data_IF_284198386889
#
_entry.id   IF_284198386889
#
_cell.length_a   1.000
_cell.length_b   1.000
_cell.length_c   1.000
_cell.angle_alpha   90.00
_cell.angle_beta   90.00
_cell.angle_gamma   90.00
#
_symmetry.space_group_name_H-M   'P 1'
#
loop_
_entity.id
_entity.type
_entity.pdbx_description
1 polymer ?
#
# COMPACT_ATOMS: atom_id res chain seq x y z
N UNK A 1 24.78 5.79 -13.78
CA UNK A 1 25.66 4.28 -12.81
C UNK A 1 25.79 3.74 -11.55
N UNK A 2 25.96 4.64 -10.59
CA UNK A 2 26.72 4.28 -9.22
C UNK A 2 25.62 3.19 -8.19
N UNK A 3 24.58 3.53 -8.39
CA UNK A 3 23.46 2.38 -7.73
C UNK A 3 23.47 0.99 -7.95
N UNK A 4 23.96 0.71 -9.54
CA UNK A 4 23.89 -0.53 -9.86
C UNK A 4 24.74 -1.57 -9.05
N UNK A 5 24.14 -2.81 -9.18
CA UNK A 5 25.14 -3.79 -8.11
C UNK A 5 25.04 -3.24 -6.73
N UNK A 6 24.96 -2.55 -5.93
CA UNK A 6 25.71 -1.57 -4.67
C UNK A 6 24.49 -2.75 -3.98
N UNK A 7 23.98 -3.54 -3.75
CA UNK A 7 23.36 -4.99 -3.12
C UNK A 7 24.25 -5.98 -2.76
N UNK A 8 25.64 -5.52 -3.82
CA UNK A 8 26.56 -6.92 -3.72
C UNK A 8 27.87 -6.38 -3.12
N UNK A 9 28.08 -4.92 -3.27
CA UNK A 9 29.26 -4.20 -2.74
C UNK A 9 29.41 -3.37 -1.69
N UNK A 10 28.16 -2.77 -1.40
CA UNK A 10 28.20 -1.93 -0.40
C UNK A 10 27.09 -1.95 0.82
N UNK A 11 27.05 -3.44 1.21
CA UNK A 11 26.58 -3.75 2.51
C UNK A 11 27.55 -3.60 3.44
N UNK A 12 28.63 -3.46 3.10
CA UNK A 12 29.65 -3.01 4.57
C UNK A 12 30.87 -2.26 3.42
N UNK A 13 29.97 -1.37 3.44
CA UNK A 13 31.28 -0.39 2.67
C UNK A 13 32.70 0.08 3.34
N UNK A 14 34.07 -0.65 3.01
CA UNK A 14 35.51 -0.50 3.41
C UNK A 14 35.74 1.07 3.83
N UNK A 15 36.72 1.37 4.43
CA UNK A 15 37.29 2.65 4.66
C UNK A 15 37.77 3.46 3.20
N UNK A 16 38.29 2.59 2.47
CA UNK A 16 39.20 2.71 1.10
C UNK A 16 37.69 2.95 0.20
N UNK A 17 36.82 2.21 -0.03
CA UNK A 17 35.39 2.30 -0.58
C UNK A 17 34.80 4.01 -0.11
N UNK A 18 34.69 4.22 1.31
CA UNK A 18 34.07 5.53 1.71
C UNK A 18 34.75 6.46 1.03
N UNK A 19 36.33 6.53 1.30
CA UNK A 19 37.14 7.95 1.06
C UNK A 19 37.11 8.27 -0.70
N UNK A 20 36.96 7.09 -1.25
CA UNK A 20 36.84 6.89 -2.81
C UNK A 20 35.00 7.60 -3.51
N UNK A 21 34.34 7.26 -2.56
CA UNK A 21 32.77 7.84 -2.56
C UNK A 21 32.67 8.98 -2.31
N UNK A 22 33.47 9.98 -1.23
CA UNK A 22 33.63 10.80 -0.94
C UNK A 22 34.21 11.32 -1.84
N UNK A 23 35.10 11.47 -2.47
CA UNK A 23 36.09 12.31 -3.86
C UNK A 23 35.62 12.35 -4.83
N UNK A 24 34.68 11.20 -5.34
CA UNK A 24 33.24 11.32 -6.44
C UNK A 24 32.30 12.29 -5.67
N UNK A 25 32.00 12.36 -5.00
CA UNK A 25 30.97 13.38 -3.98
C UNK A 25 31.07 14.69 -4.30
N UNK A 26 32.28 15.05 -3.92
CA UNK A 26 32.70 16.24 -3.54
C UNK A 26 32.65 17.50 -4.77
N UNK A 27 33.63 16.95 -5.76
CA UNK A 27 33.08 18.11 -7.09
C UNK A 27 31.53 18.71 -7.08
N UNK A 28 30.77 17.48 -6.80
CA UNK A 28 29.25 18.19 -7.19
C UNK A 28 28.89 19.11 -5.54
N UNK A 29 29.07 18.35 -4.95
CA UNK A 29 29.23 19.16 -3.52
C UNK A 29 29.42 20.93 -3.70
N UNK A 30 31.06 21.06 -4.00
CA UNK A 30 31.11 22.01 -4.18
C UNK A 30 30.50 22.98 -5.50
N UNK A 31 29.96 22.14 -6.75
CA UNK A 31 29.71 22.91 -7.94
C UNK A 31 28.41 23.64 -7.09
N UNK A 32 26.92 22.79 -6.51
CA UNK A 32 26.26 23.14 -5.83
C UNK A 32 26.09 23.93 -5.00
N UNK A 33 27.17 24.03 -3.64
CA UNK A 33 27.30 25.07 -2.99
C UNK A 33 27.82 26.61 -3.19
N UNK A 34 28.94 26.36 -4.44
CA UNK A 34 30.49 27.91 -4.97
C UNK A 34 31.13 27.91 -3.66
N UNK A 35 30.95 27.24 -2.86
CA UNK A 35 32.06 27.22 -1.88
C UNK A 35 33.57 26.92 -2.27
N UNK A 36 34.44 27.26 -1.70
CA UNK A 36 35.95 27.58 -1.67
C UNK A 36 36.17 26.01 -1.66
N UNK A 37 36.93 25.57 -2.62
CA UNK A 37 38.17 24.13 -2.83
C UNK A 37 38.71 23.49 -1.26
N UNK A 38 38.80 24.51 -0.29
CA UNK A 38 39.19 23.86 1.34
C UNK A 38 38.24 23.26 1.83
N UNK A 39 36.80 23.86 1.36
CA UNK A 39 35.60 24.11 2.67
C UNK A 39 35.70 22.46 2.92
N UNK A 40 35.34 21.74 4.11
CA UNK A 40 35.33 20.50 4.67
C UNK A 40 34.44 19.58 3.41
N UNK A 41 34.78 18.35 3.13
CA UNK A 41 33.40 17.91 1.94
C UNK A 41 32.19 17.74 3.72
N UNK A 42 32.19 17.00 4.90
CA UNK A 42 31.39 16.87 6.15
C UNK A 42 30.34 18.35 5.59
N UNK A 43 30.99 19.47 6.25
CA UNK A 43 30.32 20.81 6.01
C UNK A 43 29.73 21.24 4.72
N UNK A 44 30.13 20.95 3.60
CA UNK A 44 29.11 20.85 2.33
C UNK A 44 27.91 19.78 2.41
N UNK A 45 28.03 18.97 2.87
CA UNK A 45 27.13 18.02 3.13
C UNK A 45 26.14 18.25 4.31
N UNK A 46 26.17 18.61 5.57
CA UNK A 46 25.51 19.00 6.13
C UNK A 46 24.62 20.44 5.88
N UNK A 47 25.61 21.22 5.21
CA UNK A 47 25.20 22.50 4.64
C UNK A 47 23.95 22.49 3.25
N UNK A 48 23.88 21.61 2.58
CA UNK A 48 23.31 21.08 1.46
C UNK A 48 22.18 19.94 1.65
N UNK A 49 21.90 19.83 2.89
CA UNK A 49 21.59 18.55 3.36
C UNK A 49 22.01 17.22 2.74
N UNK A 50 22.63 17.12 2.22
CA UNK A 50 23.09 16.00 1.18
C UNK A 50 23.70 14.85 2.03
N UNK A 51 23.41 13.72 2.41
CA UNK A 51 24.15 12.74 2.85
C UNK A 51 25.21 12.25 2.28
N UNK A 52 26.03 11.74 3.19
CA UNK A 52 27.39 11.02 2.17
C UNK A 52 27.11 10.21 1.13
N UNK A 53 27.50 9.93 0.44
CA UNK A 53 27.04 9.34 -0.88
C UNK A 53 27.55 7.65 -0.38
N UNK A 54 28.18 7.16 0.48
CA UNK A 54 28.49 5.70 0.68
C UNK A 54 27.02 5.36 1.61
N UNK A 55 26.73 5.83 2.28
CA UNK A 55 25.39 6.03 3.43
C UNK A 55 24.32 5.39 2.46
N UNK A 56 23.98 6.93 1.13
CA UNK A 56 22.89 6.39 0.27
C UNK A 56 23.06 5.28 -0.54
N UNK A 57 24.07 4.88 -1.19
CA UNK A 57 24.43 3.72 -1.46
C UNK A 57 24.25 2.53 -0.57
N UNK A 58 24.34 2.38 0.67
CA UNK A 58 24.23 1.74 1.50
C UNK A 58 22.89 1.14 1.75
N UNK A 59 22.17 2.37 1.99
CA UNK A 59 20.59 2.70 1.98
C UNK A 59 20.14 1.89 1.13
N UNK A 60 20.36 1.93 -0.46
CA UNK A 60 19.50 1.54 -1.38
C UNK A 60 20.36 -0.07 -1.47
N UNK A 61 21.33 -0.69 -0.79
CA UNK A 61 21.95 -2.30 -0.83
C UNK A 61 21.28 -2.43 0.06
N UNK A 62 20.97 -2.27 1.21
CA UNK A 62 20.32 -2.77 2.21
C UNK A 62 18.44 -3.06 1.65
N UNK A 63 18.02 -1.86 1.28
CA UNK A 63 16.60 -2.15 0.75
C UNK A 63 16.67 -3.12 -0.39
N UNK A 64 17.32 -3.14 -1.09
CA UNK A 64 17.28 -3.92 -2.08
C UNK A 64 17.66 -5.32 -2.37
N UNK A 65 18.43 -5.33 -0.97
CA UNK A 65 18.50 -7.09 -0.10
C UNK A 65 17.37 -7.26 0.37
N UNK A 66 16.84 -6.47 1.56
CA UNK A 66 15.56 -7.24 1.34
C UNK A 66 13.84 -6.96 1.12
N UNK A 67 14.27 -5.76 0.03
CA UNK A 67 12.46 -6.29 -0.73
C UNK A 67 12.93 -7.05 -1.92
N UNK A 68 13.84 -6.11 -2.62
CA UNK A 68 13.76 -7.21 -4.16
C UNK A 68 14.58 -8.74 -3.84
N UNK A 69 15.45 -8.38 -3.20
CA UNK A 69 16.08 -10.25 -3.07
C UNK A 69 16.22 -11.09 -2.11
N UNK A 70 14.94 -10.47 -1.66
CA UNK A 70 14.25 -11.31 -0.10
C UNK A 70 15.39 -11.82 0.78
N UNK A 71 16.42 -11.39 1.22
CA UNK A 71 17.61 -11.18 2.09
C UNK A 71 17.52 -10.80 3.64
N UNK A 72 17.55 -11.35 4.50
CA UNK A 72 16.95 -10.61 5.70
C UNK A 72 18.34 -10.06 6.46
N UNK A 73 18.13 -8.54 6.51
CA UNK A 73 19.13 -7.93 7.00
C UNK A 73 19.45 -8.24 8.68
N UNK A 74 20.69 -8.00 8.97
CA UNK A 74 20.97 -8.34 10.04
C UNK A 74 20.54 -7.62 11.41
N UNK A 75 19.67 -8.14 12.43
CA UNK A 75 19.26 -7.80 13.52
C UNK A 75 19.17 -6.48 13.84
N UNK A 76 20.43 -6.10 14.26
CA UNK A 76 20.65 -4.44 14.62
C UNK A 76 20.34 -3.48 13.52
N UNK A 77 20.00 -3.67 12.39
CA UNK A 77 19.41 -3.56 11.14
C UNK A 77 17.83 -3.06 11.28
N UNK A 78 16.90 -3.87 11.70
CA UNK A 78 15.66 -3.80 11.58
C UNK A 78 15.17 -5.37 11.89
N UNK A 79 14.22 -5.63 12.24
CA UNK A 79 13.72 -7.05 12.94
C UNK A 79 12.36 -7.56 11.85
N UNK A 80 11.84 -6.04 11.01
CA UNK A 80 11.06 -6.86 9.73
C UNK A 80 11.62 -7.76 8.89
N UNK A 81 11.22 -8.24 8.56
CA UNK A 81 11.64 -10.24 7.48
C UNK A 81 11.12 -9.78 6.42
N UNK A 82 11.72 -10.27 5.00
CA UNK A 82 11.46 -10.48 3.97
C UNK A 82 9.93 -10.92 3.82
N UNK A 83 9.25 -11.63 4.86
CA UNK A 83 8.20 -12.22 4.38
C UNK A 83 6.75 -11.55 4.89
N UNK A 84 7.50 -10.89 5.90
CA UNK A 84 6.21 -9.53 6.18
C UNK A 84 5.86 -8.69 5.24
N UNK A 85 6.69 -7.90 4.41
CA UNK A 85 6.66 -7.36 3.60
C UNK A 85 6.38 -7.89 2.05
N UNK A 86 5.12 -6.74 2.13
CA UNK A 86 4.44 -7.50 0.71
C UNK A 86 5.68 -7.36 -1.46
N UNK A 87 4.78 -8.31 -1.73
CA UNK A 87 5.48 -8.38 -2.92
C UNK A 87 4.70 -8.08 -4.23
N UNK A 88 5.44 -7.84 -5.00
CA UNK A 88 4.81 -7.29 -6.72
C UNK A 88 4.34 -8.61 -6.98
N UNK A 89 3.33 -9.02 -7.74
CA UNK A 89 2.41 -10.08 -8.12
C UNK A 89 3.06 -10.12 -9.66
N UNK A 90 3.97 -10.92 -10.30
CA UNK A 90 4.34 -10.92 -11.50
C UNK A 90 3.48 -11.74 -12.16
N UNK A 91 3.91 -11.66 -14.04
CA UNK A 91 2.98 -12.76 -14.67
C UNK A 91 1.59 -12.28 -14.78
N UNK A 92 1.07 -13.02 -15.64
CA UNK A 92 -0.50 -12.98 -15.56
C UNK A 92 -1.28 -13.87 -14.75
N UNK A 93 -2.49 -13.36 -13.65
CA UNK A 93 -2.77 -14.40 -12.94
C UNK A 93 -3.87 -15.56 -13.30
N UNK A 94 -4.67 -14.63 -14.57
CA UNK A 94 -5.59 -15.41 -15.32
C UNK A 94 -5.45 -14.99 -16.49
N UNK A 95 -6.44 -15.96 -17.71
CA UNK A 95 -5.85 -16.22 -19.03
C UNK A 95 -6.20 -14.60 -19.68
N UNK A 96 -5.52 -14.30 -20.91
CA UNK A 96 -5.54 -12.98 -21.48
C UNK A 96 -6.82 -12.64 -21.92
N UNK A 97 -8.37 -13.76 -22.24
CA UNK A 97 -9.20 -13.53 -22.55
C UNK A 97 -10.56 -14.01 -21.64
N UNK A 98 -9.95 -13.95 -19.83
CA UNK A 98 -10.95 -14.02 -18.89
C UNK A 98 -10.71 -12.71 -18.59
N UNK A 99 -12.06 -11.74 -18.13
CA UNK A 99 -12.26 -10.55 -18.06
C UNK A 99 -13.42 -10.58 -17.43
N UNK A 100 -13.87 -9.51 -16.55
CA UNK A 100 -15.12 -9.17 -15.76
C UNK A 100 -16.32 -8.81 -16.83
N UNK A 101 -17.69 -9.28 -16.26
CA UNK A 101 -18.46 -9.12 -17.37
C UNK A 101 -18.78 -7.29 -17.95
N UNK A 102 -18.82 -6.95 -18.74
CA UNK A 102 -19.06 -5.18 -18.64
C UNK A 102 -19.87 -4.34 -17.94
N UNK A 103 -20.67 -4.98 -17.30
CA UNK A 103 -21.84 -3.70 -16.19
C UNK A 103 -21.35 -4.47 -14.55
N UNK A 104 -20.23 -5.41 -14.44
CA UNK A 104 -20.52 -5.90 -13.15
C UNK A 104 -18.94 -4.28 -12.36
N UNK A 105 -18.38 -3.82 -13.72
CA UNK A 105 -17.37 -2.62 -12.68
C UNK A 105 -18.25 -1.65 -13.05
N UNK A 106 -18.58 -0.60 -12.43
CA UNK A 106 -19.34 0.95 -12.73
C UNK A 106 -18.08 1.94 -11.99
N UNK A 107 -18.51 3.07 -12.87
CA UNK A 107 -17.45 4.27 -12.83
C UNK A 107 -18.34 5.30 -12.15
N UNK A 108 -19.27 5.35 -13.06
CA UNK A 108 -20.79 6.22 -13.00
C UNK A 108 -20.99 6.62 -11.22
N UNK A 109 -21.91 7.56 -10.50
CA UNK A 109 -21.84 7.65 -9.59
C UNK A 109 -23.03 6.74 -9.06
N UNK A 110 -23.08 6.02 -8.35
CA UNK A 110 -24.28 4.50 -7.97
C UNK A 110 -24.73 5.15 -6.95
N UNK A 111 -25.20 6.47 -6.70
CA UNK A 111 -26.77 7.16 -6.20
C UNK A 111 -27.85 6.77 -6.80
N UNK A 112 -28.04 6.36 -8.27
CA UNK A 112 -28.94 6.94 -9.13
C UNK A 112 -30.03 5.77 -9.23
N UNK A 113 -29.63 4.22 -8.31
CA UNK A 113 -30.28 3.47 -8.57
C UNK A 113 -30.42 2.04 -7.18
N UNK A 114 -30.23 2.76 -6.04
CA UNK A 114 -30.45 1.69 -5.02
C UNK A 114 -31.74 0.70 -5.63
N UNK A 115 -31.69 -0.23 -6.02
CA UNK A 115 -32.91 -1.30 -6.45
C UNK A 115 -33.28 -1.77 -4.98
N UNK A 116 -34.46 -0.76 -4.82
CA UNK A 116 -34.74 -0.99 -2.96
C UNK A 116 -35.47 -2.73 -2.53
N UNK A 117 -35.41 -3.15 -3.49
CA UNK A 117 -36.53 -4.31 -3.20
C UNK A 117 -35.69 -6.04 -3.30
N UNK A 118 -34.45 -5.80 -4.02
CA UNK A 118 -34.07 -7.58 -4.54
C UNK A 118 -32.08 -7.08 -3.93
N UNK A 119 -31.95 -5.56 -3.94
CA UNK A 119 -30.10 -5.60 -4.37
C UNK A 119 -29.71 -5.26 -2.32
N UNK A 120 -28.79 -6.32 -2.16
CA UNK A 120 -27.95 -6.16 -1.36
C UNK A 120 -27.00 -5.09 -1.24
N UNK A 121 -27.00 -4.07 -0.78
CA UNK A 121 -26.09 -2.78 -0.70
C UNK A 121 -25.10 -2.77 0.39
N UNK A 122 -23.43 -3.15 -0.44
CA UNK A 122 -22.33 -3.39 0.76
C UNK A 122 -21.56 -1.98 0.22
N UNK A 123 -21.29 -1.20 1.84
CA UNK A 123 -20.56 -0.27 1.59
C UNK A 123 -18.89 -0.65 2.08
N UNK A 124 -17.80 -0.28 1.51
CA UNK A 124 -16.12 -0.30 1.87
C UNK A 124 -15.66 1.29 2.39
N UNK A 125 -14.67 0.95 2.83
CA UNK A 125 -14.13 2.11 3.19
C UNK A 125 -12.97 1.50 4.05
N UNK A 126 -11.65 2.62 4.08
CA UNK A 126 -10.55 2.56 4.66
C UNK A 126 -10.02 3.85 5.37
N UNK A 127 -9.57 3.62 5.99
CA UNK A 127 -9.01 4.96 7.13
C UNK A 127 -7.75 4.94 7.32
N UNK A 128 -6.89 5.91 7.85
CA UNK A 128 -5.35 6.23 8.26
C UNK A 128 -5.56 7.14 9.00
N UNK A 129 -5.55 7.41 10.29
CA UNK A 129 -5.60 8.51 11.52
C UNK A 129 -3.76 8.19 12.26
N UNK A 130 -4.01 9.08 13.06
CA UNK A 130 -2.86 9.40 13.95
C UNK A 130 -2.25 7.96 14.72
N UNK A 131 -3.44 7.12 14.93
CA UNK A 131 -3.85 6.62 16.02
C UNK A 131 -3.72 4.90 15.54
N UNK A 132 -4.18 4.71 14.06
CA UNK A 132 -3.65 3.43 13.10
C UNK A 132 -4.20 3.15 11.78
N UNK A 133 -4.70 2.22 11.54
CA UNK A 133 -4.86 2.03 9.82
C UNK A 133 -6.15 1.07 9.92
N UNK A 134 -7.73 1.32 9.86
CA UNK A 134 -8.66 0.84 10.36
C UNK A 134 -9.31 0.70 8.53
N UNK A 135 -10.21 -0.84 8.52
CA UNK A 135 -10.22 -0.80 7.06
C UNK A 135 -12.05 -1.67 7.39
N UNK A 136 -12.86 -1.24 6.84
CA UNK A 136 -14.79 -1.46 7.07
C UNK A 136 -15.67 -1.63 6.15
N UNK A 137 -16.37 -2.59 6.61
CA UNK A 137 -17.68 -2.79 5.31
C UNK A 137 -18.87 -2.74 5.92
N UNK A 138 -20.28 -2.09 5.63
CA UNK A 138 -21.22 -2.58 6.18
C UNK A 138 -22.39 -2.97 5.36
N UNK A 139 -23.24 -3.76 5.47
CA UNK A 139 -24.52 -4.52 4.75
C UNK A 139 -25.62 -3.70 4.99
N UNK A 140 -26.10 -2.74 3.94
CA UNK A 140 -27.97 -2.36 4.10
C UNK A 140 -28.75 -3.34 3.49
N UNK A 141 -29.63 -3.92 3.57
CA UNK A 141 -30.31 -4.36 2.98
C UNK A 141 -31.56 -4.09 3.50
N UNK A 142 -32.76 -3.49 2.37
CA UNK A 142 -33.89 -2.67 2.51
C UNK A 142 -34.04 -1.77 3.71
N UNK A 143 -32.87 -1.12 3.66
CA UNK A 143 -32.73 -0.07 4.60
C UNK A 143 -32.36 -0.03 5.95
N UNK A 144 -32.22 -1.38 6.27
CA UNK A 144 -31.76 -2.13 7.83
C UNK A 144 -30.56 -2.21 7.29
N UNK A 145 -29.29 -2.20 9.14
CA UNK A 145 -28.15 -2.56 8.60
C UNK A 145 -28.17 -3.96 9.18
N UNK A 146 -27.75 -4.87 8.10
CA UNK A 146 -28.19 -6.31 8.24
C UNK A 146 -26.78 -6.92 9.10
N UNK A 147 -25.42 -6.38 8.65
CA UNK A 147 -24.38 -6.93 9.16
C UNK A 147 -23.35 -5.49 9.04
N UNK A 148 -21.92 -5.89 9.80
CA UNK A 148 -21.16 -5.14 9.66
C UNK A 148 -19.45 -5.88 9.87
N UNK A 149 -18.42 -5.37 9.20
CA UNK A 149 -17.43 -5.59 9.60
C UNK A 149 -16.41 -4.43 9.48
N UNK A 150 -15.25 -4.97 10.58
CA UNK A 150 -14.04 -3.67 11.07
C UNK A 150 -13.20 -4.70 11.45
N UNK A 151 -11.44 -3.77 11.04
CA UNK A 151 -10.55 -4.34 11.32
C UNK A 151 -9.32 -3.66 11.82
N UNK A 152 -8.69 -3.24 12.47
CA UNK A 152 -7.08 -2.91 12.86
C UNK A 152 -6.19 -3.24 11.84
N UNK A 153 -5.81 -2.59 10.58
CA UNK A 153 -4.27 -3.17 9.97
C UNK A 153 -3.39 -2.57 10.95
N UNK A 154 -2.19 -3.25 10.35
CA UNK A 154 -0.79 -2.73 11.14
C UNK A 154 -0.87 -1.04 10.74
N UNK A 155 -0.08 -0.12 12.11
CA UNK A 155 -0.21 1.28 12.17
C UNK A 155 1.00 1.19 10.45
N UNK A 156 1.31 0.87 10.07
CA UNK A 156 2.64 1.33 8.90
C UNK A 156 1.96 0.50 7.94
N UNK A 157 0.84 0.54 7.73
CA UNK A 157 -0.15 0.07 6.63
C UNK A 157 -0.41 1.60 5.47
N UNK A 158 -0.91 1.07 4.41
CA UNK A 158 -1.28 2.81 3.75
C UNK A 158 -3.16 2.71 3.69
N UNK A 159 -3.32 3.78 2.96
CA UNK A 159 -5.05 3.42 3.11
C UNK A 159 -5.34 2.79 2.24
N UNK A 160 -4.40 3.07 1.02
CA UNK A 160 -4.98 2.04 0.10
C UNK A 160 -4.91 1.04 0.42
N UNK A 161 -3.94 0.43 0.92
CA UNK A 161 -4.09 -1.52 1.84
C UNK A 161 -5.15 -0.96 2.57
N UNK A 162 -5.85 -0.28 3.30
CA UNK A 162 -7.00 -0.30 3.98
C UNK A 162 -8.19 -0.70 3.42
N UNK A 163 -8.21 0.36 2.58
CA UNK A 163 -9.45 0.29 1.34
C UNK A 163 -9.51 -1.38 0.59
N UNK A 164 -8.17 -1.55 0.01
CA UNK A 164 -8.11 -3.06 -0.90
C UNK A 164 -8.87 -3.84 0.43
N UNK A 165 -8.22 -3.92 1.43
CA UNK A 165 -8.63 -4.96 2.25
C UNK A 165 -10.54 -5.16 2.67
N UNK A 166 -10.65 -3.61 3.09
CA UNK A 166 -12.00 -3.82 2.84
C UNK A 166 -13.30 -4.53 1.77
N UNK A 167 -12.55 -3.54 0.64
CA UNK A 167 -13.10 -4.47 -0.70
C UNK A 167 -12.98 -5.79 -0.74
N UNK A 168 -11.75 -6.66 -0.63
CA UNK A 168 -11.75 -8.05 -0.21
C UNK A 168 -12.52 -8.88 0.68
N UNK A 169 -12.61 -8.50 1.78
CA UNK A 169 -13.59 -8.76 2.63
C UNK A 169 -15.00 -8.69 1.99
N UNK A 170 -14.83 -7.45 1.79
CA UNK A 170 -16.96 -7.48 1.31
C UNK A 170 -17.21 -8.48 0.14
N UNK A 171 -16.12 -8.42 -1.06
CA UNK A 171 -16.27 -9.53 -1.21
C UNK A 171 -16.32 -10.87 -1.32
N UNK A 172 -15.57 -11.16 -0.89
CA UNK A 172 -15.10 -12.37 0.33
C UNK A 172 -16.90 -12.56 0.55
N UNK A 173 -17.55 -11.97 1.48
CA UNK A 173 -18.54 -12.00 1.98
C UNK A 173 -19.98 -11.72 1.19
N UNK A 174 -19.79 -10.91 -0.04
CA UNK A 174 -20.74 -11.56 -1.13
C UNK A 174 -20.87 -12.42 -2.05
N UNK A 175 -19.53 -13.16 -2.32
CA UNK A 175 -19.39 -14.58 -2.43
C UNK A 175 -20.00 -15.64 -1.96
N UNK A 176 -20.16 -15.35 -0.45
CA UNK A 176 -20.79 -16.34 0.35
C UNK A 176 -22.49 -16.37 0.57
N UNK A 177 -22.98 -15.13 0.02
CA UNK A 177 -24.20 -14.65 0.06
C UNK A 177 -25.21 -15.49 -0.77
N UNK A 178 -26.08 -16.29 -1.04
CA UNK A 178 -27.34 -17.11 -1.30
C UNK A 178 -27.15 -16.64 -3.28
N UNK A 179 -26.85 -17.49 -3.91
CA UNK A 179 -26.67 -17.33 -5.05
C UNK A 179 -28.24 -16.61 -6.02
N UNK A 180 -29.29 -16.48 -5.89
CA UNK A 180 -29.95 -15.50 -6.07
C UNK A 180 -30.23 -14.33 -5.45
N UNK A 181 -29.38 -13.85 -4.91
CA UNK A 181 -29.18 -12.49 -4.04
C UNK A 181 -28.32 -11.76 -5.15
N UNK A 182 -28.40 -10.49 -5.62
CA UNK A 182 -27.55 -9.72 -6.19
C UNK A 182 -26.91 -8.55 -5.60
N UNK A 183 -25.29 -8.34 -5.55
CA UNK A 183 -24.54 -7.44 -4.22
C UNK A 183 -23.99 -6.90 -5.21
N UNK A 184 -24.52 -5.04 -4.44
CA UNK A 184 -23.85 -4.01 -5.47
C UNK A 184 -22.81 -3.37 -4.08
N UNK A 185 -21.32 -3.60 -4.31
CA UNK A 185 -20.41 -2.95 -3.48
C UNK A 185 -20.04 -1.75 -3.89
N UNK A 186 -20.48 -0.80 -2.68
CA UNK A 186 -19.86 0.82 -3.12
C UNK A 186 -18.77 0.96 -2.35
N UNK A 187 -17.59 1.47 -3.47
CA UNK A 187 -16.29 1.81 -3.06
C UNK A 187 -16.33 3.18 -3.67
N UNK A 188 -15.78 3.82 -2.81
CA UNK A 188 -15.42 5.52 -3.16
C UNK A 188 -13.53 5.69 -3.36
N UNK A 189 -13.04 5.26 -3.31
CA UNK A 189 -11.57 4.30 -4.12
C UNK A 189 -11.28 4.33 -5.26
N UNK A 190 -11.66 5.10 -6.43
CA UNK A 190 -11.32 4.39 -7.79
C UNK A 190 -10.56 3.66 -8.12
N UNK A 191 -8.86 4.13 -7.21
CA UNK A 191 -7.62 2.88 -7.56
C UNK A 191 -8.18 1.70 -6.88
N UNK A 192 -8.90 1.58 -5.86
CA UNK A 192 -8.94 0.41 -5.41
C UNK A 192 -9.86 -0.52 -6.37
N UNK A 193 -10.67 0.35 -7.13
CA UNK A 193 -11.64 -0.33 -8.17
C UNK A 193 -10.45 -0.87 -9.41
N UNK A 194 -9.98 0.29 -9.87
CA UNK A 194 -9.35 0.09 -10.92
C UNK A 194 -7.96 -1.08 -10.55
N UNK A 195 -7.43 -1.13 -9.51
CA UNK A 195 -6.57 -2.21 -9.63
C UNK A 195 -7.19 -3.49 -9.26
N UNK A 196 -8.29 -3.50 -9.08
CA UNK A 196 -9.14 -5.00 -8.86
C UNK A 196 -10.20 -5.52 -10.37
N UNK A 197 -9.80 -4.53 -11.63
CA UNK A 197 -10.76 -5.38 -11.86
C UNK A 197 -9.79 -5.02 -13.36
N UNK A 198 -8.32 -4.87 -12.59
CA UNK A 198 -7.23 -5.40 -13.56
C UNK A 198 -6.18 -6.99 -13.23
N UNK A 199 -6.51 -7.87 -14.02
CA UNK A 199 -5.80 -9.03 -13.96
C UNK A 199 -4.63 -8.99 -13.88
N UNK A 200 -3.91 -8.10 -14.36
CA UNK A 200 -2.65 -7.54 -14.35
C UNK A 200 -2.17 -6.99 -13.20
N UNK A 201 -2.59 -6.36 -12.38
CA UNK A 201 -2.60 -5.89 -11.18
C UNK A 201 -1.12 -6.40 -10.63
N UNK A 202 -0.24 -5.43 -9.76
CA UNK A 202 1.00 -5.90 -9.11
C UNK A 202 0.31 -6.26 -8.33
N UNK A 203 -0.46 -5.75 -7.31
CA UNK A 203 -1.30 -5.96 -5.95
C UNK A 203 -2.01 -7.72 -5.70
N UNK A 204 -1.13 -8.02 -5.23
CA UNK A 204 -2.01 -9.77 -5.05
C UNK A 204 -3.18 -9.77 -4.31
N UNK A 205 -3.87 -8.87 -3.24
CA UNK A 205 -5.06 -8.52 -2.98
C UNK A 205 -6.00 -8.62 -3.84
N UNK A 206 -5.37 -7.20 -4.85
CA UNK A 206 -6.17 -6.66 -6.15
C UNK A 206 -6.72 -8.34 -6.81
N UNK A 207 -5.54 -8.68 -7.27
CA UNK A 207 -5.41 -10.32 -7.86
C UNK A 207 -6.70 -11.37 -6.99
N UNK A 208 -6.41 -11.39 -5.76
CA UNK A 208 -7.43 -12.16 -5.30
C UNK A 208 -9.22 -11.55 -5.20
N UNK A 209 -9.37 -10.26 -5.35
CA UNK A 209 -10.83 -9.66 -5.50
C UNK A 209 -11.06 -9.97 -7.04
N UNK A 210 -9.97 -9.93 -8.16
CA UNK A 210 -9.96 -10.00 -9.70
C UNK A 210 -10.94 -11.52 -9.45
N UNK A 211 -10.10 -12.52 -8.89
CA UNK A 211 -10.61 -13.91 -9.33
C UNK A 211 -11.44 -14.04 -8.34
N UNK A 212 -12.30 -13.47 -7.09
CA UNK A 212 -13.75 -13.63 -6.78
C UNK A 212 -14.64 -12.78 -7.45
N UNK A 213 -14.58 -11.80 -8.52
CA UNK A 213 -15.56 -11.75 -9.25
C UNK A 213 -15.63 -11.60 -10.41
N UNK A 214 -14.62 -12.03 -10.73
CA UNK A 214 -14.69 -13.46 -11.96
C UNK A 214 -15.38 -14.69 -11.82
N UNK A 215 -15.68 -15.26 -11.00
CA UNK A 215 -15.79 -16.50 -10.18
C UNK A 215 -17.63 -15.93 -10.07
N UNK A 216 -17.72 -14.70 -9.73
CA UNK A 216 -19.19 -14.47 -9.24
C UNK A 216 -19.93 -13.04 -9.99
N UNK A 217 -20.17 -13.53 -10.86
CA UNK A 217 -20.87 -12.33 -12.01
C UNK A 217 -21.95 -11.35 -11.44
N UNK A 218 -22.82 -11.95 -10.38
CA UNK A 218 -23.90 -11.18 -9.91
C UNK A 218 -23.51 -10.32 -8.31
N UNK A 219 -22.09 -10.28 -7.96
CA UNK A 219 -21.52 -8.84 -7.87
C UNK A 219 -21.02 -7.83 -8.23
N UNK A 220 -21.55 -6.93 -8.04
CA UNK A 220 -21.51 -5.46 -9.07
C UNK A 220 -20.13 -4.56 -8.27
N UNK A 221 -19.52 -3.90 -8.57
CA UNK A 221 -18.69 -2.84 -7.76
C UNK A 221 -18.68 -1.65 -8.52
N UNK A 222 -19.64 -0.97 -7.48
CA UNK A 222 -19.73 0.44 -7.99
C UNK A 222 -19.06 1.62 -7.15
N UNK A 223 -18.87 2.94 -8.32
CA UNK A 223 -17.78 3.66 -7.35
C UNK A 223 -18.96 4.44 -6.75
N UNK A 224 -18.59 5.31 -5.80
CA UNK A 224 -19.77 6.31 -5.15
C UNK A 224 -18.80 7.42 -4.66
N UNK A 225 -19.81 8.66 -4.80
CA UNK A 225 -18.68 9.78 -4.82
C UNK A 225 -18.68 9.94 -3.22
N UNK A 226 -17.05 10.42 -2.93
CA UNK A 226 -16.89 10.18 -1.26
C UNK A 226 -17.48 11.67 -0.85
N UNK A 227 -18.35 11.83 0.33
CA UNK A 227 -18.86 12.83 0.90
C UNK A 227 -20.09 13.15 0.38
N UNK A 228 -20.61 12.70 -0.87
CA UNK A 228 -21.86 13.22 -1.35
C UNK A 228 -23.00 12.91 -0.58
N UNK A 229 -23.11 12.72 0.77
CA UNK A 229 -24.42 12.61 1.70
C UNK A 229 -24.91 10.98 2.03
N UNK A 230 -24.71 10.30 1.27
CA UNK A 230 -24.81 8.85 1.23
C UNK A 230 -24.67 8.22 2.31
N UNK A 231 -25.65 7.68 3.28
CA UNK A 231 -25.57 6.71 3.98
C UNK A 231 -24.83 5.72 4.99
N UNK A 232 -24.45 4.79 3.57
CA UNK A 232 -24.28 3.50 3.64
C UNK A 232 -22.27 4.18 3.32
N UNK A 233 -21.37 4.82 2.45
CA UNK A 233 -20.28 5.20 2.75
C UNK A 233 -19.83 5.91 4.26
N UNK A 234 -21.03 7.09 4.58
CA UNK A 234 -21.07 7.49 6.04
C UNK A 234 -20.43 7.06 6.87
N UNK A 235 -21.49 5.43 6.81
CA UNK A 235 -20.91 4.54 7.96
C UNK A 235 -20.17 3.92 7.59
N UNK A 236 -19.69 3.53 6.60
CA UNK A 236 -18.12 2.36 6.32
C UNK A 236 -17.59 3.28 6.80
N UNK A 237 -17.01 4.75 6.58
CA UNK A 237 -16.08 5.82 7.12
C UNK A 237 -15.67 5.71 8.79
N UNK A 238 -17.07 6.20 9.39
CA UNK A 238 -16.95 5.73 10.73
C UNK A 238 -16.57 4.66 10.96
N UNK A 239 -16.92 3.38 10.76
CA UNK A 239 -16.27 1.98 11.17
C UNK A 239 -14.32 1.72 11.05
N UNK A 240 -14.36 2.42 9.52
CA UNK A 240 -12.93 2.10 9.02
C UNK A 240 -12.25 3.37 10.21
N UNK A 241 -12.79 4.48 10.50
CA UNK A 241 -12.17 5.09 11.75
C UNK A 241 -11.82 5.08 13.51
N UNK A 242 -13.21 4.50 13.43
CA UNK A 242 -13.36 3.75 14.89
C UNK A 242 -12.15 2.25 14.71
N UNK A 243 -12.20 1.89 13.98
CA UNK A 243 -11.38 0.28 13.69
C UNK A 243 -10.05 0.95 13.95
N UNK A 244 -9.35 1.85 13.49
CA UNK A 244 -8.31 2.36 13.66
C UNK A 244 -7.62 2.42 14.62
N UNK A 245 -8.62 2.57 16.05
CA UNK A 245 -8.52 2.51 17.53
C UNK A 245 -8.86 0.97 18.20
N UNK A 246 -9.87 0.63 18.12
CA UNK A 246 -10.71 -0.15 18.91
C UNK A 246 -11.05 -1.82 17.76
N UNK A 247 -10.73 -1.91 16.59
CA UNK A 247 -10.99 -3.13 15.75
C UNK A 247 -9.85 -3.97 16.18
N UNK A 248 -10.49 -5.55 15.94
CA UNK A 248 -9.82 -6.27 15.96
C UNK A 248 -8.37 -6.43 14.88
N UNK A 249 -7.47 -7.40 15.75
CA UNK A 249 -5.83 -7.43 14.59
C UNK A 249 -6.24 -7.83 13.47
N UNK A 250 -5.95 -7.43 12.58
CA UNK A 250 -6.07 -7.81 10.77
C UNK A 250 -4.91 -8.59 10.55
N UNK A 251 -4.39 -9.70 10.80
CA UNK A 251 -2.89 -9.89 10.12
C UNK A 251 -2.39 -10.33 8.90
N UNK A 252 -3.49 -10.48 8.48
CA UNK A 252 -3.10 -10.89 6.70
C UNK A 252 -2.74 -9.79 6.05
N UNK A 253 -2.70 -8.70 6.10
CA UNK A 253 -1.98 -7.78 5.40
C UNK A 253 -0.25 -6.93 5.30
N UNK A 254 0.21 -7.66 4.62
CA UNK A 254 1.92 -7.30 4.92
C UNK A 254 1.94 -5.59 4.40
N UNK A 255 3.43 -5.66 5.21
CA UNK A 255 4.25 -4.35 5.03
C UNK A 255 4.05 -4.06 4.28
N UNK A 256 3.44 -2.40 3.95
CA UNK A 256 3.94 -2.24 2.32
C UNK A 256 5.58 -1.32 2.01
N UNK A 257 5.77 -1.47 0.91
CA UNK A 257 6.95 -0.62 0.57
C UNK A 257 7.77 0.04 1.18
N UNK A 258 6.61 1.16 1.15
CA UNK A 258 7.05 2.68 1.70
C UNK A 258 7.65 2.28 3.24
N UNK A 259 6.98 1.70 3.70
CA UNK A 259 7.12 1.49 5.25
C UNK A 259 8.66 1.20 5.41
N UNK A 260 8.88 -0.06 4.76
CA UNK A 260 10.50 -0.46 4.82
C UNK A 260 11.75 0.67 4.30
N UNK A 261 11.19 0.73 3.32
CA UNK A 261 12.16 1.93 2.69
C UNK A 261 12.10 3.13 3.61
N UNK A 262 11.03 4.06 4.20
CA UNK A 262 10.75 4.76 4.99
C UNK A 262 12.04 4.38 6.43
N UNK A 263 11.15 3.43 7.28
CA UNK A 263 12.47 2.92 7.72
C UNK A 263 14.06 3.31 7.79
N UNK A 264 14.06 2.34 6.61
CA UNK A 264 15.90 2.25 6.19
C UNK A 264 16.46 3.60 5.99
N UNK A 265 15.66 4.37 5.56
CA UNK A 265 16.03 5.71 5.40
C UNK A 265 16.28 6.82 6.33
N UNK A 266 15.15 6.24 7.53
CA UNK A 266 15.43 7.23 8.98
C UNK A 266 16.41 6.76 9.73
N UNK A 267 16.93 5.45 9.75
CA UNK A 267 17.93 4.63 10.10
C UNK A 267 19.28 5.61 9.48
N UNK A 268 19.56 5.57 8.09
CA UNK A 268 20.55 6.24 7.54
C UNK A 268 21.08 7.59 7.72
N UNK A 269 19.49 8.53 8.03
CA UNK A 269 19.53 9.74 8.96
C UNK A 269 20.46 10.14 10.14
N UNK A 270 19.63 8.49 11.17
CA UNK A 270 20.25 8.63 12.28
C UNK A 270 21.40 8.54 12.90
N UNK A 271 22.21 7.34 11.66
CA UNK A 271 23.96 7.05 11.54
C UNK A 271 24.38 8.29 11.18
N UNK A 272 23.64 9.84 10.05
CA UNK A 272 24.61 10.69 9.97
C UNK A 272 24.56 11.51 10.65
N UNK A 273 23.58 11.77 11.58
CA UNK A 273 23.82 12.88 12.47
C UNK A 273 23.98 12.37 13.61
N UNK A 274 24.93 10.87 14.17
CA UNK A 274 25.80 10.89 15.27
C UNK A 274 27.22 11.18 14.48
#
# INVERSE_FOLDING_TARGET
>A
MLTHGSSAWCLNPTFKMKRKLSSIQRPFLLHISGAYRTTPTAALQTILGIPPLHMQLQFEARFTSIYRLRIPLLPFITDTQPHDLEMKATGWSTHPSEHLKPNQISFEDGEAYIDRKYIINIFTDGSKTEHGVGAAFCVLTIDIWAYQWSAKLNNSNTVFQAELTALHEAVIYASHLPNHNTSNIHVDNRASIMASSNSKSTNETARKIFKILLSNPRIKVSWVKAHAGNIGNKRADQLAKDATQHGQPYSHTKLPKPYIKGLLRKRMLEEWQT
#
